data_IF_855748802041
#
_entry.id   IF_855748802041
#
_cell.length_a   1.000
_cell.length_b   1.000
_cell.length_c   1.000
_cell.angle_alpha   90.00
_cell.angle_beta   90.00
_cell.angle_gamma   90.00
#
_symmetry.space_group_name_H-M   'P 1'
#
loop_
_entity.id
_entity.type
_entity.pdbx_description
1 polymer ?
#
# COMPACT_ATOMS: atom_id res chain seq x y z
N UNK A 1 -12.99 -21.66 -2.38
CA UNK A 1 -14.51 -21.29 -2.28
C UNK A 1 -13.79 -19.13 -2.80
N UNK A 2 -14.84 -19.54 -3.81
CA UNK A 2 -14.68 -17.65 -4.47
C UNK A 2 -15.04 -16.71 -3.47
N UNK A 3 -14.23 -16.22 -2.84
CA UNK A 3 -14.63 -14.92 -2.07
C UNK A 3 -14.61 -13.37 -3.00
N UNK A 4 -16.06 -13.17 -3.11
CA UNK A 4 -15.96 -12.00 -3.89
C UNK A 4 -16.06 -10.52 -2.94
N UNK A 5 -14.79 -9.54 -3.43
CA UNK A 5 -14.36 -8.93 -2.90
C UNK A 5 -15.15 -7.69 -3.67
N UNK A 6 -16.22 -7.13 -2.73
CA UNK A 6 -17.14 -6.08 -3.42
C UNK A 6 -15.99 -4.84 -2.92
N UNK A 7 -15.22 -4.27 -3.46
CA UNK A 7 -14.26 -3.25 -3.45
C UNK A 7 -13.79 -2.33 -4.50
N UNK A 8 -13.79 -0.76 -4.43
CA UNK A 8 -12.98 -0.62 -5.97
C UNK A 8 -11.66 -0.33 -5.16
N UNK A 9 -10.99 -0.87 -6.53
CA UNK A 9 -9.85 -0.54 -6.94
C UNK A 9 -9.48 1.14 -7.00
N UNK A 10 -8.59 1.52 -5.93
CA UNK A 10 -8.35 3.25 -5.83
C UNK A 10 -7.13 3.40 -6.32
N UNK A 11 -6.19 2.09 -6.97
CA UNK A 11 -5.11 2.99 -7.44
C UNK A 11 -4.04 1.75 -7.95
N UNK A 12 -2.66 2.01 -8.34
CA UNK A 12 -1.77 1.72 -8.87
C UNK A 12 -0.55 1.52 -8.45
N UNK A 13 0.49 0.78 -8.40
CA UNK A 13 1.83 1.15 -7.60
C UNK A 13 3.07 0.55 -8.20
N UNK A 14 4.17 1.00 -8.57
CA UNK A 14 4.99 0.23 -8.92
C UNK A 14 6.31 0.10 -7.73
N UNK A 15 6.73 -1.06 -7.63
CA UNK A 15 7.67 -1.16 -6.18
C UNK A 15 9.21 -1.71 -6.86
N UNK A 16 10.34 -1.13 -5.92
CA UNK A 16 11.47 -1.25 -6.65
C UNK A 16 12.22 -2.00 -5.54
N UNK A 17 12.78 -2.73 -4.80
CA UNK A 17 14.41 -2.93 -4.11
C UNK A 17 15.45 -2.22 -4.30
N UNK A 18 15.57 -0.95 -3.90
CA UNK A 18 16.75 -0.36 -3.69
C UNK A 18 18.00 -0.78 -4.11
N UNK A 19 18.59 -0.23 -5.18
CA UNK A 19 19.93 -1.06 -5.86
C UNK A 19 21.02 -0.45 -4.95
N UNK A 20 21.05 0.94 -4.85
CA UNK A 20 21.52 1.78 -4.05
C UNK A 20 21.67 1.60 -1.91
N UNK A 21 20.26 1.46 -1.59
CA UNK A 21 20.04 1.63 0.33
C UNK A 21 19.92 0.19 0.44
N UNK A 22 20.23 -0.64 1.28
CA UNK A 22 19.84 -1.75 1.37
C UNK A 22 18.47 -1.97 2.49
N UNK A 23 17.84 -3.04 2.19
CA UNK A 23 16.32 -2.79 2.97
C UNK A 23 15.67 -1.99 2.96
N UNK A 24 15.74 -1.37 1.58
CA UNK A 24 14.49 0.28 1.05
C UNK A 24 13.91 -0.70 -0.02
N UNK A 25 12.49 -0.32 -0.18
CA UNK A 25 11.64 -0.44 -1.51
C UNK A 25 11.12 1.12 -1.66
N UNK A 26 11.91 1.41 -2.75
CA UNK A 26 11.26 2.46 -3.68
C UNK A 26 9.90 2.26 -4.04
N UNK A 27 8.77 3.40 -3.77
CA UNK A 27 7.38 3.24 -4.82
C UNK A 27 7.24 4.52 -5.41
N UNK A 28 6.52 4.38 -6.60
CA UNK A 28 5.86 5.05 -8.05
C UNK A 28 4.05 4.61 -7.29
N UNK A 29 3.72 6.03 -7.45
CA UNK A 29 1.91 5.23 -7.13
C UNK A 29 1.07 6.38 -8.18
N UNK A 30 -0.09 5.66 -8.52
CA UNK A 30 -1.21 6.46 -8.80
C UNK A 30 -2.28 6.32 -7.87
N UNK A 31 -3.36 7.21 -7.60
CA UNK A 31 -4.62 7.34 -7.02
C UNK A 31 -5.05 7.57 -7.55
N UNK A 32 -6.64 7.22 -7.93
CA UNK A 32 -7.90 7.29 -8.81
C UNK A 32 -8.27 8.74 -8.21
N UNK A 33 -8.55 9.87 -8.94
CA UNK A 33 -8.84 11.17 -8.57
C UNK A 33 -7.51 12.15 -8.78
N UNK A 34 -6.31 11.44 -8.32
CA UNK A 34 -4.80 12.44 -8.20
C UNK A 34 -4.59 13.57 -9.81
N UNK A 35 -5.94 13.75 -10.42
CA UNK A 35 -5.61 13.99 -11.79
C UNK A 35 -3.84 13.76 -12.76
N UNK A 36 -3.56 12.85 -12.50
CA UNK A 36 -2.53 11.49 -13.07
C UNK A 36 -1.16 12.27 -12.39
N UNK A 37 -1.24 13.14 -11.20
CA UNK A 37 0.00 13.40 -10.46
C UNK A 37 0.32 12.01 -9.35
N UNK A 38 1.30 12.15 -9.94
CA UNK A 38 2.15 10.53 -9.67
C UNK A 38 2.81 10.91 -7.80
N UNK A 39 2.71 9.98 -7.05
CA UNK A 39 3.21 10.33 -5.84
C UNK A 39 4.41 9.21 -5.67
N UNK A 40 5.23 9.18 -4.54
CA UNK A 40 6.34 8.39 -4.21
C UNK A 40 5.73 7.72 -3.03
N UNK A 41 7.00 6.70 -2.65
CA UNK A 41 7.16 5.66 -1.80
C UNK A 41 8.47 5.72 -1.26
N UNK A 42 8.60 5.53 0.04
CA UNK A 42 9.77 4.61 0.87
C UNK A 42 9.42 3.76 1.79
N UNK A 43 9.53 2.39 1.69
CA UNK A 43 9.40 1.07 3.14
C UNK A 43 10.81 0.84 3.10
N UNK A 44 10.90 0.74 4.75
CA UNK A 44 12.35 0.19 5.37
C UNK A 44 12.17 -1.21 5.83
N UNK A 45 12.50 -2.32 5.63
CA UNK A 45 12.42 -3.69 6.13
C UNK A 45 13.41 -4.81 5.39
N UNK A 46 13.68 -5.69 6.33
CA UNK A 46 14.22 -6.83 5.47
C UNK A 46 14.12 -6.91 4.03
N UNK A 47 15.15 -6.97 3.44
CA UNK A 47 14.86 -7.07 1.69
C UNK A 47 15.87 -8.48 1.28
N UNK A 48 15.67 -9.41 2.05
CA UNK A 48 17.37 -10.15 2.06
C UNK A 48 16.57 -11.34 1.19
N UNK A 49 15.08 -11.32 1.30
CA UNK A 49 14.26 -12.70 0.71
C UNK A 49 13.09 -11.72 -0.17
N UNK A 50 14.01 -11.01 -0.76
CA UNK A 50 13.25 -10.32 -2.08
C UNK A 50 11.91 -9.40 -1.39
N UNK A 51 10.77 -9.72 -1.79
CA UNK A 51 9.29 -8.56 -1.34
C UNK A 51 8.99 -9.28 -0.14
N UNK A 52 9.02 -10.50 0.27
CA UNK A 52 8.21 -10.70 1.08
C UNK A 52 8.72 -10.27 2.51
N UNK A 53 7.81 -9.67 3.34
CA UNK A 53 8.27 -9.22 4.77
C UNK A 53 7.28 -8.24 5.36
N UNK A 54 7.83 -7.50 6.25
CA UNK A 54 7.59 -6.35 7.20
C UNK A 54 7.70 -5.42 7.28
N UNK A 55 6.90 -3.85 6.37
CA UNK A 55 7.79 -2.61 6.28
C UNK A 55 7.40 -1.49 6.84
N UNK A 56 7.72 -0.44 7.41
CA UNK A 56 7.59 0.67 7.57
C UNK A 56 7.67 1.70 6.54
N UNK A 57 6.60 2.31 5.92
CA UNK A 57 6.30 2.58 4.93
C UNK A 57 5.83 4.13 5.14
N UNK A 58 6.45 5.15 4.02
CA UNK A 58 5.78 6.18 4.06
C UNK A 58 5.78 6.60 2.64
N UNK A 59 4.40 6.86 2.24
CA UNK A 59 4.13 8.14 1.11
C UNK A 59 3.79 9.66 1.16
N UNK A 60 4.67 9.93 -0.05
CA UNK A 60 3.91 11.19 -0.25
C UNK A 60 3.46 11.35 -1.52
N UNK A 61 2.63 12.66 -1.66
CA UNK A 61 2.09 13.25 -2.68
C UNK A 61 2.75 13.74 -3.92
N UNK A 62 2.16 14.29 -4.79
CA UNK A 62 3.19 14.51 -6.13
C UNK A 62 4.01 15.76 -5.67
N UNK A 63 3.27 16.50 -5.03
CA UNK A 63 4.32 18.27 -4.26
C UNK A 63 5.07 17.55 -2.86
N UNK A 64 5.55 16.05 -3.06
CA UNK A 64 6.44 15.80 -1.70
C UNK A 64 5.82 15.69 0.14
N UNK A 65 3.95 16.35 0.17
CA UNK A 65 3.58 16.05 1.01
C UNK A 65 3.14 15.02 2.12
N UNK A 66 3.90 14.29 3.03
CA UNK A 66 3.51 13.30 3.28
C UNK A 66 1.54 13.15 3.32
N UNK A 67 1.39 11.71 2.77
CA UNK A 67 0.48 10.95 2.63
C UNK A 67 -0.57 10.48 2.95
N UNK A 68 0.99 8.96 3.62
CA UNK A 68 0.63 8.49 4.96
C UNK A 68 1.61 7.88 5.33
N UNK A 69 1.85 7.45 6.52
CA UNK A 69 2.79 6.64 7.39
C UNK A 69 2.51 5.23 7.74
N UNK A 70 2.40 3.97 7.19
CA UNK A 70 1.73 2.95 7.57
C UNK A 70 2.56 1.62 7.57
N UNK A 71 2.03 0.30 8.25
CA UNK A 71 3.24 -0.81 8.19
C UNK A 71 2.22 -1.72 6.92
N UNK A 72 3.15 -1.73 6.32
CA UNK A 72 3.06 -2.70 5.32
C UNK A 72 3.30 -4.45 5.21
N UNK A 73 2.59 -5.24 5.34
CA UNK A 73 2.84 -6.55 5.07
C UNK A 73 2.69 -7.15 3.86
N UNK A 74 4.04 -8.29 3.19
CA UNK A 74 3.56 -8.22 1.67
C UNK A 74 4.25 -10.21 2.02
N UNK A 75 3.14 -11.23 1.66
CA UNK A 75 3.36 -11.82 2.12
C UNK A 75 3.12 -13.25 0.87
N UNK A 76 3.93 -13.37 0.07
CA UNK A 76 3.72 -14.50 -1.53
C UNK A 76 2.75 -15.58 -1.59
N UNK A 77 2.25 -15.13 -2.24
CA UNK A 77 0.92 -16.01 -3.00
C UNK A 77 1.10 -16.89 -4.13
N UNK A 78 1.62 -17.98 -3.78
CA UNK A 78 2.17 -18.07 -5.48
C UNK A 78 3.20 -17.76 -5.95
N UNK A 79 3.02 -17.64 -7.42
CA UNK A 79 3.62 -16.37 -8.15
C UNK A 79 3.73 -14.89 -8.57
N UNK A 80 2.48 -14.30 -6.70
CA UNK A 80 1.94 -13.51 -6.88
C UNK A 80 2.24 -12.79 -5.29
N UNK A 81 1.93 -11.97 -4.49
CA UNK A 81 1.99 -11.05 -3.81
C UNK A 81 0.96 -10.35 -3.09
N UNK A 82 0.30 -10.65 -1.91
CA UNK A 82 -0.77 -9.95 -0.97
C UNK A 82 -0.12 -8.93 -0.38
N UNK A 83 -0.53 -7.86 -0.62
CA UNK A 83 0.00 -7.12 0.34
C UNK A 83 -1.55 -6.63 1.12
N UNK A 84 -0.34 -6.03 2.25
CA UNK A 84 -2.06 -5.39 3.92
C UNK A 84 -1.32 -4.18 4.08
N UNK A 85 -1.54 -3.12 4.24
CA UNK A 85 -1.49 -1.58 5.17
C UNK A 85 -2.20 -1.32 6.05
N UNK A 86 -1.35 -1.39 6.93
CA UNK A 86 -1.97 -0.73 8.39
C UNK A 86 -1.58 0.07 9.06
N UNK A 87 -2.62 0.82 9.89
CA UNK A 87 -2.54 2.45 10.07
C UNK A 87 -1.94 2.34 11.68
N UNK A 88 -1.00 3.17 11.46
CA UNK A 88 -0.13 3.76 12.84
C UNK A 88 -0.63 4.90 13.06
N UNK A 89 -0.70 5.00 14.35
CA UNK A 89 -1.23 5.94 15.13
C UNK A 89 -0.88 7.70 14.83
N UNK A 90 0.30 7.49 14.05
CA UNK A 90 0.83 9.17 13.40
C UNK A 90 0.14 9.60 12.43
N UNK A 91 -0.08 8.50 12.21
CA UNK A 91 -0.97 9.02 10.44
C UNK A 91 -2.10 9.01 9.94
N UNK A 92 -2.64 9.73 9.27
CA UNK A 92 -3.65 9.76 8.28
C UNK A 92 -5.39 9.94 9.07
N UNK A 93 -5.94 10.77 9.38
CA UNK A 93 -7.34 10.51 9.71
C UNK A 93 -8.51 9.79 9.16
N UNK A 94 -7.80 8.73 9.34
CA UNK A 94 -8.93 7.98 8.93
C UNK A 94 -9.48 7.50 10.10
N UNK A 95 -11.08 6.83 9.71
CA UNK A 95 -12.06 6.09 11.17
C UNK A 95 -11.23 4.96 11.68
N UNK A 96 -9.64 4.55 11.72
CA UNK A 96 -9.41 3.57 12.18
C UNK A 96 -8.37 3.17 13.46
N UNK A 97 -8.36 2.21 13.90
CA UNK A 97 -7.10 2.38 14.94
C UNK A 97 -6.29 1.83 14.27
N UNK A 98 -5.30 2.19 15.42
CA UNK A 98 -3.39 1.75 15.10
C UNK A 98 -3.66 0.01 14.65
N UNK A 99 -2.95 -0.02 13.78
CA UNK A 99 -2.91 -1.45 13.36
C UNK A 99 -3.93 -2.06 12.82
N UNK A 100 -5.20 -1.32 12.36
CA UNK A 100 -6.09 -1.99 11.49
C UNK A 100 -5.76 -1.78 9.94
N UNK A 101 -6.18 -2.93 9.51
CA UNK A 101 -5.99 -2.60 8.42
C UNK A 101 -6.79 -1.82 7.06
N UNK A 102 -6.46 -0.82 6.47
CA UNK A 102 -6.60 0.33 5.71
C UNK A 102 -6.82 0.38 4.14
N UNK A 103 -5.35 -0.55 3.92
CA UNK A 103 -5.47 -1.02 2.43
C UNK A 103 -5.14 -2.40 2.14
N UNK A 104 -5.81 -2.86 1.18
CA UNK A 104 -5.27 -4.22 0.48
C UNK A 104 -4.46 -4.21 -0.74
N UNK A 105 -3.81 -5.10 -1.26
CA UNK A 105 -3.75 -5.04 -2.40
C UNK A 105 -3.32 -6.51 -3.02
N UNK A 106 -3.03 -6.64 -4.52
CA UNK A 106 -2.20 -7.68 -5.43
C UNK A 106 -1.28 -7.09 -6.06
N UNK A 107 0.11 -7.54 -5.78
CA UNK A 107 0.92 -7.65 -6.42
C UNK A 107 1.24 -8.27 -7.20
N UNK A 108 1.98 -8.58 -8.56
CA UNK A 108 2.92 -9.10 -9.77
C UNK A 108 4.64 -8.87 -10.09
N UNK A 109 5.28 -9.46 -9.64
CA UNK A 109 7.10 -9.38 -9.99
C UNK A 109 6.84 -8.94 -11.67
N UNK A 110 7.70 -7.62 -11.69
CA UNK A 110 7.73 -7.33 -13.24
C UNK A 110 9.11 -7.25 -13.65
N UNK A 111 9.85 -7.85 -12.66
CA UNK A 111 11.70 -8.25 -13.03
C UNK A 111 11.99 -8.63 -11.62
N UNK A 112 13.75 -9.01 -11.84
CA UNK A 112 13.84 -9.38 -10.27
C UNK A 112 13.87 -8.20 -9.06
N UNK A 113 13.88 -7.33 -9.32
CA UNK A 113 13.29 -6.12 -8.57
C UNK A 113 12.59 -5.62 -8.12
N UNK A 114 11.41 -5.28 -9.12
CA UNK A 114 10.10 -4.92 -9.50
C UNK A 114 8.98 -5.37 -9.46
N UNK A 115 7.92 -4.78 -8.97
CA UNK A 115 6.52 -5.40 -8.78
C UNK A 115 5.52 -4.11 -9.20
N UNK A 116 4.95 -4.67 -9.87
CA UNK A 116 3.78 -4.07 -10.33
C UNK A 116 2.57 -4.27 -9.67
N UNK A 117 1.67 -3.45 -8.47
CA UNK A 117 0.56 -3.56 -7.75
C UNK A 117 -0.87 -3.22 -8.11
N UNK A 118 -1.63 -3.29 -7.82
CA UNK A 118 -2.81 -2.62 -7.13
C UNK A 118 -3.32 -2.61 -5.81
N UNK A 119 -4.14 -1.80 -5.28
CA UNK A 119 -4.82 -1.49 -4.40
C UNK A 119 -5.68 -0.68 -4.11
N UNK A 120 -6.43 -1.13 -3.12
CA UNK A 120 -7.93 -0.74 -2.61
C UNK A 120 -8.20 -0.47 -1.15
N UNK A 121 -8.95 0.20 -0.63
CA UNK A 121 -9.42 0.53 0.98
C UNK A 121 -10.22 -0.99 1.30
N UNK A 122 -9.71 -1.35 2.44
CA UNK A 122 -10.39 -2.38 3.18
C UNK A 122 -11.61 -2.34 3.69
N UNK A 123 -13.00 -3.46 3.13
CA UNK A 123 -13.93 -3.72 3.27
C UNK A 123 -14.42 -3.23 4.65
N UNK A 124 -13.72 -3.05 6.17
CA UNK A 124 -14.60 -2.49 7.20
C UNK A 124 -14.10 -1.14 6.95
N UNK A 125 -12.98 -0.50 6.39
CA UNK A 125 -12.80 1.06 6.37
C UNK A 125 -13.92 1.20 5.13
N UNK A 126 -14.02 1.08 4.53
CA UNK A 126 -14.95 1.56 3.60
C UNK A 126 -16.36 1.46 3.56
N UNK A 127 -16.97 -0.04 4.86
CA UNK A 127 -18.13 0.94 5.44
C UNK A 127 -18.15 1.82 6.65
N UNK A 128 -17.16 1.57 7.29
CA UNK A 128 -17.00 2.59 8.10
C UNK A 128 -17.04 4.21 7.97
N UNK A 129 -16.66 4.68 6.15
CA UNK A 129 -16.56 5.50 5.78
C UNK A 129 -18.40 5.94 5.11
N UNK A 130 -18.87 4.70 4.48
CA UNK A 130 -19.99 4.83 3.76
C UNK A 130 -21.06 4.97 5.18
N UNK A 131 -21.37 4.93 6.28
CA UNK A 131 -21.78 4.92 7.09
C UNK A 131 -21.75 6.04 8.10
N UNK A 132 -20.54 6.74 8.04
CA UNK A 132 -20.78 8.31 7.79
C UNK A 132 -20.96 9.19 7.12
N UNK A 133 -22.49 9.13 6.45
CA UNK A 133 -22.59 10.72 5.76
C UNK A 133 -22.35 11.77 6.78
N UNK A 134 -21.74 12.91 5.96
CA UNK A 134 -20.84 13.99 6.54
C UNK A 134 -22.56 14.57 7.45
N UNK A 135 -21.97 14.57 8.88
CA UNK A 135 -22.76 15.62 9.59
C UNK A 135 -21.90 17.00 9.03
#
# INVERSE_FOLDING_TARGET
MLIVINTRVIGLAEYEISSEEPDVITARYLTFGSAGAMGSGRAVGDTSNGFPGDYHVQYFDADGKMAGDLDLHIASVGESFQLTWRHRRENVRLPALAGEVIFEGIGFPTGERTMALTYWMSQKLSAAIELRPLL
#
